data_IF_141901578575
#
_entry.id   IF_141901578575
#
_cell.length_a   1.000
_cell.length_b   1.000
_cell.length_c   1.000
_cell.angle_alpha   90.00
_cell.angle_beta   90.00
_cell.angle_gamma   90.00
#
_symmetry.space_group_name_H-M   'P 1'
#
loop_
_entity.id
_entity.type
_entity.pdbx_description
1 polymer ?
#
# COMPACT_ATOMS: atom_id res chain seq x y z
N UNK A 1 5.81 -9.66 10.09
CA UNK A 1 6.43 -9.79 8.96
C UNK A 1 6.07 -8.86 7.78
N UNK A 2 4.84 -9.21 6.82
CA UNK A 2 4.62 -8.24 6.09
C UNK A 2 4.44 -6.93 5.97
N UNK A 3 4.19 -6.25 7.21
CA UNK A 3 4.65 -4.94 7.28
C UNK A 3 5.98 -3.94 7.47
N UNK A 4 6.88 -5.55 7.48
CA UNK A 4 8.03 -5.01 7.21
C UNK A 4 8.94 -5.01 6.11
N UNK A 5 8.10 -5.60 5.08
CA UNK A 5 8.73 -5.36 3.64
C UNK A 5 8.82 -7.09 3.22
N UNK A 6 8.92 -7.88 4.55
CA UNK A 6 8.87 -9.11 3.83
C UNK A 6 8.15 -10.20 3.28
N UNK A 7 8.84 -10.85 2.38
CA UNK A 7 7.95 -11.90 1.07
C UNK A 7 7.95 -13.39 1.70
N UNK A 8 7.33 -13.98 1.78
CA UNK A 8 7.16 -15.28 2.36
C UNK A 8 7.52 -16.07 0.93
N UNK A 9 8.81 -16.56 1.26
CA UNK A 9 9.68 -17.69 0.16
C UNK A 9 9.55 -19.10 0.62
N UNK A 10 8.55 -19.75 -0.05
CA UNK A 10 8.24 -21.39 0.46
C UNK A 10 8.08 -21.46 1.88
N UNK A 11 8.74 -21.43 2.96
CA UNK A 11 8.51 -22.04 4.35
C UNK A 11 9.32 -20.83 5.53
N UNK A 12 9.95 -19.84 4.79
CA UNK A 12 10.98 -19.24 5.51
C UNK A 12 10.27 -17.48 5.00
N UNK A 13 10.44 -16.65 5.89
CA UNK A 13 10.13 -15.22 5.81
C UNK A 13 11.36 -14.04 5.31
N UNK A 14 11.52 -13.75 4.26
CA UNK A 14 13.02 -13.13 3.92
C UNK A 14 12.33 -11.67 3.67
N UNK A 15 13.72 -11.03 4.24
CA UNK A 15 13.59 -9.42 4.09
C UNK A 15 15.06 -9.21 3.38
N UNK A 16 14.63 -7.58 2.81
CA UNK A 16 16.31 -7.50 2.46
C UNK A 16 16.90 -6.56 3.88
N UNK A 17 18.60 -6.95 3.48
CA UNK A 17 19.45 -6.44 5.05
C UNK A 17 18.88 -4.90 5.38
N UNK A 18 18.61 -4.62 6.23
CA UNK A 18 18.53 -2.88 6.80
C UNK A 18 18.83 -2.92 8.05
N UNK A 19 20.23 -2.17 9.00
CA UNK A 19 19.92 -1.93 9.95
C UNK A 19 18.96 -2.02 11.23
N UNK A 20 17.92 -1.10 10.36
CA UNK A 20 16.36 -0.76 10.92
C UNK A 20 15.53 -2.14 10.95
N UNK A 21 15.44 -3.19 9.91
CA UNK A 21 14.88 -3.91 9.78
C UNK A 21 15.23 -5.24 10.89
N UNK A 22 16.49 -5.22 11.00
CA UNK A 22 17.40 -6.14 12.04
C UNK A 22 16.63 -5.84 13.47
N UNK A 23 16.77 -4.26 13.82
CA UNK A 23 16.78 -4.04 15.47
C UNK A 23 15.00 -4.67 15.40
N UNK A 24 13.95 -4.49 14.48
CA UNK A 24 13.09 -4.67 14.29
C UNK A 24 12.57 -6.01 14.90
N UNK A 25 13.03 -6.64 13.68
CA UNK A 25 12.99 -8.32 13.91
C UNK A 25 13.72 -9.07 15.16
N UNK A 26 14.44 -7.90 15.59
CA UNK A 26 15.42 -8.65 16.96
C UNK A 26 13.85 -8.21 17.96
N UNK A 27 13.71 -6.67 17.72
CA UNK A 27 12.82 -6.87 18.92
C UNK A 27 11.48 -7.79 18.81
N UNK A 28 10.73 -7.76 17.20
CA UNK A 28 10.38 -9.32 17.33
C UNK A 28 10.80 -10.76 18.08
N UNK A 29 11.25 -11.30 17.55
CA UNK A 29 12.32 -12.36 18.41
C UNK A 29 11.11 -12.02 20.16
N UNK A 30 12.55 -10.82 20.31
CA UNK A 30 12.08 -11.06 22.29
C UNK A 30 10.81 -11.31 22.64
N UNK A 31 9.70 -9.92 22.09
CA UNK A 31 8.20 -9.97 22.05
C UNK A 31 7.85 -11.57 21.79
N UNK A 32 8.27 -12.69 21.17
CA UNK A 32 7.60 -13.58 21.01
C UNK A 32 8.16 -15.06 21.73
N UNK A 33 9.60 -14.62 21.78
CA UNK A 33 10.14 -15.64 23.31
C UNK A 33 9.38 -15.52 24.50
N UNK A 34 9.55 -14.24 25.06
CA UNK A 34 8.39 -13.52 25.58
C UNK A 34 6.80 -14.05 26.19
N UNK A 35 6.43 -14.83 24.79
CA UNK A 35 5.12 -15.41 25.28
C UNK A 35 5.39 -16.59 24.85
N UNK A 36 6.45 -17.39 25.19
CA UNK A 36 7.01 -18.87 24.97
C UNK A 36 7.11 -19.54 23.60
N UNK A 37 7.32 -18.15 22.78
CA UNK A 37 7.60 -18.92 21.32
C UNK A 37 8.68 -19.28 20.64
N UNK A 38 8.82 -19.91 19.76
CA UNK A 38 10.54 -19.83 19.04
C UNK A 38 10.56 -19.39 17.50
N UNK A 39 11.76 -18.84 17.75
CA UNK A 39 12.13 -17.69 16.53
C UNK A 39 13.14 -18.31 16.17
N UNK A 40 13.61 -18.09 14.78
CA UNK A 40 14.93 -18.85 14.08
C UNK A 40 15.02 -17.70 13.31
N UNK A 41 16.10 -16.84 13.46
CA UNK A 41 16.75 -15.56 13.01
C UNK A 41 17.86 -15.95 12.47
N UNK A 42 18.23 -15.69 11.05
CA UNK A 42 19.52 -15.92 10.45
C UNK A 42 19.67 -15.22 9.54
N UNK A 43 20.90 -14.21 9.31
CA UNK A 43 21.81 -13.56 8.45
C UNK A 43 22.83 -14.25 7.53
N UNK A 44 22.44 -13.83 6.10
CA UNK A 44 23.21 -14.70 4.96
C UNK A 44 22.95 -13.86 3.79
N UNK A 45 23.94 -14.39 2.86
CA UNK A 45 23.74 -13.96 0.86
C UNK A 45 23.35 -15.05 0.29
N UNK A 46 22.78 -14.78 -0.46
CA UNK A 46 22.74 -15.38 -1.66
C UNK A 46 24.14 -16.12 -2.36
N UNK A 47 24.57 -17.12 -2.62
CA UNK A 47 25.79 -17.24 -3.73
C UNK A 47 25.93 -17.15 -4.85
N UNK A 48 24.83 -17.48 -5.28
CA UNK A 48 24.80 -17.42 -7.03
C UNK A 48 23.74 -15.96 -7.40
N UNK A 49 24.33 -15.90 -8.78
CA UNK A 49 23.08 -14.53 -9.50
C UNK A 49 21.81 -15.04 -10.00
N UNK A 50 22.07 -16.50 -10.38
CA UNK A 50 20.68 -16.86 -10.65
C UNK A 50 19.64 -17.02 -9.43
N UNK A 51 19.94 -17.44 -8.44
CA UNK A 51 19.41 -17.36 -7.14
C UNK A 51 18.84 -16.40 -6.41
N UNK A 52 19.52 -15.53 -6.78
CA UNK A 52 19.79 -13.83 -6.38
C UNK A 52 18.61 -13.18 -7.15
N UNK A 53 18.85 -13.05 -8.77
CA UNK A 53 16.94 -12.90 -9.32
C UNK A 53 15.88 -13.64 -8.94
N UNK A 54 15.71 -14.92 -8.50
CA UNK A 54 14.74 -15.79 -8.30
C UNK A 54 14.21 -14.97 -7.15
N UNK A 55 14.94 -14.20 -6.29
CA UNK A 55 14.37 -13.87 -4.72
C UNK A 55 14.24 -12.35 -5.10
N UNK A 56 14.74 -11.84 -6.21
CA UNK A 56 14.53 -10.14 -6.05
C UNK A 56 13.10 -10.29 -7.17
N UNK A 57 13.17 -11.39 -8.00
CA UNK A 57 11.90 -11.77 -8.68
C UNK A 57 10.33 -11.83 -7.90
N UNK A 58 10.81 -12.35 -6.61
CA UNK A 58 9.36 -12.60 -5.69
C UNK A 58 9.54 -11.20 -4.91
N UNK A 59 10.19 -10.50 -4.74
CA UNK A 59 10.02 -9.15 -3.96
C UNK A 59 8.95 -8.65 -5.01
N UNK A 60 9.77 -8.37 -6.49
CA UNK A 60 9.03 -7.41 -7.49
C UNK A 60 7.43 -8.04 -7.59
N UNK A 61 7.15 -9.25 -7.26
CA UNK A 61 5.64 -9.53 -7.34
C UNK A 61 4.77 -9.76 -6.61
N UNK A 62 5.88 -9.52 -5.48
CA UNK A 62 5.05 -9.26 -4.37
C UNK A 62 4.53 -7.63 -4.12
N UNK A 63 5.19 -6.92 -4.40
CA UNK A 63 5.53 -5.38 -4.68
C UNK A 63 4.60 -5.33 -5.84
N UNK A 64 4.18 -5.45 -6.94
CA UNK A 64 3.57 -5.54 -8.00
C UNK A 64 1.79 -5.81 -7.32
N UNK A 65 1.97 -6.89 -6.57
CA UNK A 65 0.58 -7.37 -6.06
C UNK A 65 0.07 -6.19 -4.83
N UNK A 66 1.14 -5.73 -3.83
CA UNK A 66 0.29 -4.23 -3.13
C UNK A 66 -0.05 -3.34 -3.89
N UNK A 67 0.79 -3.09 -5.19
CA UNK A 67 0.33 -1.68 -5.72
C UNK A 67 -1.03 -2.48 -6.61
N UNK A 68 -1.16 -3.53 -7.18
CA UNK A 68 -2.15 -3.94 -8.23
C UNK A 68 -3.50 -3.69 -6.95
N UNK A 69 -3.72 -4.44 -5.77
CA UNK A 69 -4.42 -3.82 -4.69
C UNK A 69 -4.80 -2.43 -4.63
N UNK A 70 -4.00 -1.49 -4.49
CA UNK A 70 -4.30 0.23 -4.54
C UNK A 70 -4.69 0.35 -5.96
N UNK A 71 -4.35 0.15 -7.01
CA UNK A 71 -4.72 0.41 -7.75
C UNK A 71 -6.35 -0.02 -8.15
N UNK A 72 -6.46 -1.07 -7.95
CA UNK A 72 -8.12 -1.76 -7.96
C UNK A 72 -9.22 -0.74 -6.68
N UNK A 73 -8.46 -0.04 -5.26
CA UNK A 73 -9.14 0.32 -4.71
C UNK A 73 -8.73 1.80 -5.14
N UNK A 74 -8.34 2.15 -6.04
CA UNK A 74 -8.76 4.04 -7.23
C UNK A 74 -9.64 3.35 -7.67
N UNK A 75 -10.05 2.19 -8.44
CA UNK A 75 -10.82 1.78 -9.11
C UNK A 75 -12.47 1.89 -8.58
N UNK A 76 -12.28 1.23 -7.70
CA UNK A 76 -13.78 1.42 -6.65
C UNK A 76 -14.16 2.91 -6.35
N UNK A 77 -12.94 3.35 -5.91
CA UNK A 77 -13.17 4.92 -5.73
C UNK A 77 -13.33 5.69 -6.92
N UNK A 78 -13.45 5.89 -7.65
CA UNK A 78 -13.80 6.23 -9.01
C UNK A 78 -15.18 5.91 -9.14
N UNK A 79 -15.47 4.80 -9.21
CA UNK A 79 -17.39 4.39 -9.17
C UNK A 79 -18.29 5.03 -7.90
N UNK A 80 -17.47 4.79 -7.32
CA UNK A 80 -18.20 5.74 -5.59
C UNK A 80 -18.51 7.36 -6.24
N UNK A 81 -17.17 8.05 -6.53
CA UNK A 81 -17.78 9.07 -6.96
C UNK A 81 -18.50 9.65 -8.50
N UNK A 82 -18.42 8.69 -9.24
CA UNK A 82 -19.49 8.75 -10.30
C UNK A 82 -20.48 8.30 -10.63
N UNK A 83 -20.98 7.29 -9.16
CA UNK A 83 -22.22 7.07 -8.60
C UNK A 83 -22.95 8.09 -7.81
N UNK A 84 -21.99 8.94 -6.73
CA UNK A 84 -22.33 10.07 -6.60
C UNK A 84 -23.15 11.06 -7.05
N UNK A 85 -22.40 11.48 -8.18
CA UNK A 85 -23.15 12.62 -9.41
C UNK A 85 -23.95 12.23 -9.96
N UNK A 86 -24.21 10.61 -10.13
CA UNK A 86 -25.08 10.34 -11.14
C UNK A 86 -26.33 10.38 -10.36
N UNK A 87 -26.30 10.63 -9.09
CA UNK A 87 -27.05 10.31 -7.86
C UNK A 87 -27.85 11.98 -7.18
N UNK A 88 -26.92 12.79 -7.72
CA UNK A 88 -26.39 14.12 -7.36
C UNK A 88 -27.09 13.90 -6.08
N UNK A 89 -26.29 13.45 -5.18
CA UNK A 89 -26.61 13.41 -3.64
C UNK A 89 -25.07 14.08 -3.12
N UNK A 90 -25.28 15.70 -3.53
CA UNK A 90 -24.26 16.58 -3.08
C UNK A 90 -24.32 17.14 -1.75
N UNK A 91 -24.13 16.12 -0.79
CA UNK A 91 -24.25 16.84 0.98
C UNK A 91 -22.78 17.26 1.28
N UNK A 92 -22.35 17.85 2.48
CA UNK A 92 -20.99 17.79 2.71
C UNK A 92 -20.78 16.34 3.39
N UNK A 93 -21.44 15.84 4.08
CA UNK A 93 -20.86 14.44 4.64
C UNK A 93 -20.51 13.52 3.48
N UNK A 94 -21.11 13.65 2.37
CA UNK A 94 -20.27 12.45 1.10
C UNK A 94 -19.15 12.75 1.17
N UNK A 95 -18.68 14.15 0.68
CA UNK A 95 -17.48 15.27 0.78
C UNK A 95 -16.23 14.66 2.05
N UNK A 96 -16.70 14.34 3.26
CA UNK A 96 -16.33 14.16 4.24
C UNK A 96 -15.66 12.90 4.40
N UNK A 97 -16.85 12.05 3.88
CA UNK A 97 -16.56 10.44 4.08
C UNK A 97 -15.38 9.99 2.46
N UNK A 98 -15.71 11.01 1.72
CA UNK A 98 -15.10 10.46 0.70
C UNK A 98 -13.44 10.81 0.45
N UNK A 99 -13.46 12.43 1.46
CA UNK A 99 -12.06 12.50 1.78
C UNK A 99 -10.96 11.53 2.81
N UNK A 100 -11.59 10.63 3.60
CA UNK A 100 -11.08 9.83 4.49
C UNK A 100 -10.83 8.93 3.66
N UNK A 101 -11.53 8.72 2.72
CA UNK A 101 -11.53 7.18 1.89
C UNK A 101 -10.26 7.68 1.12
N UNK A 102 -10.24 8.75 0.36
CA UNK A 102 -9.06 9.14 -0.40
C UNK A 102 -7.89 9.01 0.62
N UNK A 103 -7.45 9.58 2.06
CA UNK A 103 -6.67 9.65 2.93
C UNK A 103 -6.17 8.41 2.93
N UNK A 104 -6.98 7.39 3.13
CA UNK A 104 -6.64 6.30 3.96
C UNK A 104 -5.94 5.54 2.29
N UNK A 105 -6.33 5.56 0.81
CA UNK A 105 -5.32 5.14 -0.55
C UNK A 105 -4.31 5.93 -0.16
N UNK A 106 -4.06 7.18 -0.15
CA UNK A 106 -2.28 8.09 -0.08
C UNK A 106 -2.04 7.42 0.87
N UNK A 107 -2.42 7.45 2.21
CA UNK A 107 -1.59 6.54 3.24
C UNK A 107 -1.15 5.08 2.98
N UNK A 108 -2.03 4.18 2.18
CA UNK A 108 -1.96 2.86 1.90
C UNK A 108 -0.54 2.67 0.73
N UNK A 109 -0.70 3.67 -0.43
CA UNK A 109 0.29 3.89 -1.40
C UNK A 109 1.66 4.03 -0.39
N UNK A 110 2.02 5.34 0.33
CA UNK A 110 2.57 5.67 1.19
C UNK A 110 3.79 4.38 1.87
N UNK A 111 2.68 3.33 2.53
CA UNK A 111 3.28 2.52 3.53
C UNK A 111 3.74 1.16 2.34
N UNK A 112 3.13 0.89 1.09
CA UNK A 112 3.68 0.33 0.11
C UNK A 112 5.26 0.72 -0.81
N UNK A 113 4.99 2.16 -1.09
CA UNK A 113 6.47 2.34 -0.81
C UNK A 113 7.55 2.35 -0.30
N UNK A 114 7.14 2.51 0.85
CA UNK A 114 8.30 2.34 1.97
C UNK A 114 9.01 1.30 2.27
N UNK A 115 8.11 -0.06 1.35
CA UNK A 115 8.93 -1.25 1.54
C UNK A 115 9.21 -1.71 0.26
N UNK A 116 8.96 -0.83 -0.45
CA UNK A 116 9.74 -0.77 -1.98
C UNK A 116 10.69 -0.69 -2.03
N UNK A 117 12.05 -1.68 -1.91
CA UNK A 117 13.26 -1.39 -2.78
C UNK A 117 13.81 -1.88 -3.99
N UNK A 118 13.06 -2.56 -4.33
CA UNK A 118 12.71 -2.80 -5.94
C UNK A 118 12.33 -1.77 -7.03
N UNK A 119 11.73 -1.16 -6.73
CA UNK A 119 11.28 -0.31 -7.28
C UNK A 119 10.17 -0.91 -8.24
N UNK A 120 9.38 -1.69 -7.98
CA UNK A 120 8.49 -2.70 -8.49
C UNK A 120 7.85 -2.11 -9.94
N UNK A 121 7.30 -2.40 -11.28
CA UNK A 121 6.96 -1.79 -12.25
C UNK A 121 5.83 -1.02 -11.99
N UNK A 122 4.45 -1.75 -11.31
CA UNK A 122 3.40 -1.35 -11.17
C UNK A 122 3.59 0.14 -10.10
N UNK A 123 4.41 0.15 -9.70
CA UNK A 123 4.41 2.12 -8.68
C UNK A 123 4.13 3.02 -9.45
N UNK A 124 4.54 3.25 -10.68
CA UNK A 124 4.44 4.43 -11.24
C UNK A 124 2.91 4.59 -11.60
N UNK A 125 2.12 3.69 -12.10
CA UNK A 125 0.98 3.07 -12.26
C UNK A 125 -0.02 3.54 -11.16
N UNK A 126 0.52 3.04 -9.89
CA UNK A 126 -0.34 3.43 -8.44
C UNK A 126 -0.09 4.81 -8.24
N UNK A 127 0.87 5.44 -8.72
CA UNK A 127 0.78 6.84 -7.96
C UNK A 127 0.09 7.57 -9.25
N UNK A 128 -0.03 7.16 -10.09
CA UNK A 128 -1.34 8.03 -11.06
C UNK A 128 -2.10 7.61 -11.45
N UNK A 129 -2.64 6.56 -10.45
CA UNK A 129 -3.86 6.57 -10.48
C UNK A 129 -4.52 7.01 -8.85
N UNK A 130 -3.54 7.27 -8.09
CA UNK A 130 -3.59 8.18 -6.86
C UNK A 130 -3.90 9.67 -6.98
N UNK A 131 -3.19 10.09 -8.33
CA UNK A 131 -3.16 11.53 -8.38
C UNK A 131 -4.48 11.84 -9.48
N UNK A 132 -5.26 10.87 -9.58
CA UNK A 132 -6.36 10.92 -10.42
C UNK A 132 -7.68 10.80 -9.35
N UNK A 133 -7.64 10.10 -9.00
CA UNK A 133 -8.80 9.83 -7.88
C UNK A 133 -8.38 11.52 -6.98
N UNK A 134 -7.15 11.88 -6.56
CA UNK A 134 -7.66 13.47 -6.10
C UNK A 134 -7.77 14.53 -6.90
N UNK A 135 -7.84 14.77 -8.16
CA UNK A 135 -8.57 15.36 -9.02
C UNK A 135 -9.98 15.19 -9.11
N UNK A 136 -10.21 13.85 -9.46
CA UNK A 136 -11.75 13.41 -9.43
C UNK A 136 -12.42 13.98 -8.24
N UNK A 137 -12.41 13.81 -7.13
CA UNK A 137 -12.45 14.32 -5.62
C UNK A 137 -12.59 15.61 -5.48
N UNK A 138 -11.67 16.39 -5.96
CA UNK A 138 -11.55 17.94 -6.00
C UNK A 138 -12.96 18.58 -7.07
N UNK A 139 -12.59 17.53 -8.04
CA UNK A 139 -14.04 18.04 -9.10
C UNK A 139 -15.41 18.05 -8.56
N UNK A 140 -15.93 16.81 -7.63
CA UNK A 140 -16.83 16.39 -7.04
C UNK A 140 -17.38 17.04 -5.73
N UNK A 141 -16.16 17.53 -4.81
CA UNK A 141 -15.90 18.34 -4.12
C UNK A 141 -16.50 20.36 -4.58
N UNK A 142 -15.90 20.10 -5.53
CA UNK A 142 -16.31 22.38 -6.03
C UNK A 142 -17.38 21.58 -6.58
N UNK A 143 -18.03 20.54 -7.00
CA UNK A 143 -19.90 20.87 -7.47
C UNK A 143 -20.55 20.96 -5.66
N UNK A 144 -20.58 20.15 -5.40
CA UNK A 144 -21.18 19.84 -3.63
C UNK A 144 -21.34 21.33 -3.00
N UNK A 145 -19.88 21.92 -3.30
CA UNK A 145 -19.75 23.25 -2.41
C UNK A 145 -20.67 24.46 -3.68
N UNK A 146 -20.60 24.44 -4.67
CA UNK A 146 -21.59 24.95 -5.55
C UNK A 146 -22.97 24.61 -5.46
N UNK A 147 -23.04 23.74 -5.43
CA UNK A 147 -24.89 23.60 -5.18
C UNK A 147 -25.08 24.02 -3.44
N UNK A 148 -24.38 23.47 -2.69
CA UNK A 148 -24.91 24.06 -1.26
C UNK A 148 -25.30 25.51 -1.02
N UNK A 149 -24.44 26.18 -2.14
CA UNK A 149 -24.73 27.88 -2.02
C UNK A 149 -25.94 28.25 -2.93
N UNK A 150 -26.81 27.22 -3.61
CA UNK A 150 -27.51 27.79 -4.42
C UNK A 150 -29.14 28.17 -3.30
N UNK A 151 -29.14 27.34 -1.97
CA UNK A 151 -29.78 26.95 -1.18
C UNK A 151 -29.83 28.18 -0.13
#
# INVERSE_FOLDING_TARGET
>A
MKKLGAINYQTVWVLPYSKEIIEKVQNLEKTIENYGGQVLLAEGKVLNKEDEEKILNAFVEARNKEYQEVIEKCEDFFKEISFEIERQNFIFAEVEENEEELEKLKAWLKKVEKRDFVNAPLKKEAIEKIKKCTRVFEEFSKTVYKEAQKE
#
